data_IF_327658582036
#
_entry.id   IF_327658582036
#
_cell.length_a   1.000
_cell.length_b   1.000
_cell.length_c   1.000
_cell.angle_alpha   90.00
_cell.angle_beta   90.00
_cell.angle_gamma   90.00
#
_symmetry.space_group_name_H-M   'P 1'
#
loop_
_entity.id
_entity.type
_entity.pdbx_description
1 polymer ?
#
# COMPACT_ATOMS: atom_id res chain seq x y z
N UNK A 1 -32.81 -2.68 -3.87
CA UNK A 1 -32.39 -1.89 -4.41
C UNK A 1 -33.12 -0.92 -4.55
N UNK A 2 -32.71 0.34 -3.63
CA UNK A 2 -32.61 1.68 -3.59
C UNK A 2 -31.79 2.60 -3.74
N UNK A 3 -31.86 3.13 -4.64
CA UNK A 3 -30.94 4.30 -5.34
C UNK A 3 -30.52 5.38 -4.90
N UNK A 4 -29.59 5.69 -3.58
CA UNK A 4 -29.55 6.92 -2.89
C UNK A 4 -28.55 8.21 -3.77
N UNK A 5 -29.56 8.96 -4.31
CA UNK A 5 -29.22 9.95 -5.07
C UNK A 5 -29.01 11.07 -4.35
N UNK A 6 -27.61 11.72 -3.75
CA UNK A 6 -27.25 12.57 -2.80
C UNK A 6 -27.29 13.66 -3.72
N UNK A 7 -28.41 14.53 -2.85
CA UNK A 7 -28.51 15.94 -3.49
C UNK A 7 -27.44 16.97 -3.14
N UNK A 8 -26.53 17.64 -4.01
CA UNK A 8 -25.42 18.44 -3.74
C UNK A 8 -25.35 19.69 -3.33
N UNK A 9 -26.99 20.34 -2.69
CA UNK A 9 -27.36 21.53 -2.56
C UNK A 9 -26.98 21.63 -0.98
N UNK A 10 -26.69 20.86 -0.01
CA UNK A 10 -26.53 21.50 1.79
C UNK A 10 -25.18 21.47 2.29
N UNK A 11 -24.00 22.03 1.45
CA UNK A 11 -22.44 21.21 2.14
C UNK A 11 -22.27 22.98 2.69
N UNK A 12 -23.04 23.50 3.49
CA UNK A 12 -21.73 24.23 4.62
C UNK A 12 -21.25 23.53 5.46
N UNK A 13 -19.79 23.55 4.50
CA UNK A 13 -18.30 23.33 5.02
C UNK A 13 -18.41 24.89 6.15
N UNK A 14 -17.85 24.32 7.48
CA UNK A 14 -17.74 25.94 8.23
C UNK A 14 -16.27 26.62 8.02
N UNK A 15 -16.24 27.88 8.01
CA UNK A 15 -15.18 28.77 7.12
C UNK A 15 -14.13 28.29 7.77
N UNK A 16 -12.93 28.98 7.00
CA UNK A 16 -11.33 29.11 7.04
C UNK A 16 -10.87 28.70 8.26
N UNK A 17 -10.80 27.65 8.50
CA UNK A 17 -9.32 27.30 9.54
C UNK A 17 -8.32 26.52 8.69
N UNK A 18 -7.40 26.72 9.13
CA UNK A 18 -6.10 26.02 8.40
C UNK A 18 -6.67 24.59 8.44
N UNK A 19 -6.46 23.84 7.19
CA UNK A 19 -6.86 22.57 6.87
C UNK A 19 -6.59 21.47 8.04
N UNK A 20 -7.24 21.16 8.83
CA UNK A 20 -6.97 19.99 9.51
C UNK A 20 -5.58 19.15 9.57
N UNK A 21 -4.35 19.04 10.36
CA UNK A 21 -4.10 18.10 10.22
C UNK A 21 -4.45 16.77 10.20
N UNK A 22 -4.28 16.21 9.23
CA UNK A 22 -4.78 14.67 8.83
C UNK A 22 -3.76 13.61 9.41
N UNK A 23 -2.90 13.95 9.58
CA UNK A 23 -2.01 13.42 10.35
C UNK A 23 -1.85 13.06 11.63
N UNK A 24 -2.47 13.98 12.80
CA UNK A 24 -2.71 14.04 14.23
C UNK A 24 -4.16 12.72 14.49
N UNK A 25 -3.90 11.86 14.04
CA UNK A 25 -4.94 10.26 14.36
C UNK A 25 -4.42 9.80 15.60
N UNK A 26 -3.54 10.70 16.72
CA UNK A 26 -3.43 10.44 17.36
C UNK A 26 -4.13 10.05 19.08
N UNK A 27 -5.00 10.36 18.83
CA UNK A 27 -5.97 10.22 19.97
C UNK A 27 -7.35 8.84 19.45
N UNK A 28 -6.69 7.72 19.81
CA UNK A 28 -7.84 6.57 19.73
C UNK A 28 -8.58 6.58 21.25
N UNK A 29 -9.84 6.51 20.76
CA UNK A 29 -11.12 5.41 21.73
C UNK A 29 -11.12 3.94 21.52
N UNK A 30 -12.35 3.60 22.23
CA UNK A 30 -12.61 2.31 21.81
C UNK A 30 -14.51 2.06 22.05
N UNK A 31 -14.95 1.66 21.61
CA UNK A 31 -16.32 1.58 21.26
C UNK A 31 -16.45 0.43 22.55
N UNK A 32 -17.95 0.42 22.34
CA UNK A 32 -18.28 -0.64 23.32
C UNK A 32 -18.20 -2.40 23.65
N UNK A 33 -17.94 -1.88 22.57
CA UNK A 33 -17.23 -3.74 21.57
C UNK A 33 -15.82 -3.62 21.65
N UNK A 34 -14.95 -2.63 21.93
CA UNK A 34 -13.96 -2.63 22.51
C UNK A 34 -13.00 -1.85 20.92
N UNK A 35 -13.67 -1.95 20.23
CA UNK A 35 -13.04 -1.36 18.61
C UNK A 35 -12.24 -0.21 18.69
N UNK A 36 -11.41 -0.41 17.72
CA UNK A 36 -10.58 1.05 17.82
C UNK A 36 -11.46 2.24 17.03
N UNK A 37 -11.33 3.16 17.06
CA UNK A 37 -11.68 4.54 16.52
C UNK A 37 -11.19 5.78 16.89
N UNK A 38 -10.92 6.65 15.83
CA UNK A 38 -10.54 7.45 15.86
C UNK A 38 -11.38 8.69 16.62
N UNK A 39 -10.83 9.32 17.67
CA UNK A 39 -11.90 10.33 18.68
C UNK A 39 -12.26 11.89 18.29
N UNK A 40 -11.07 11.90 17.44
CA UNK A 40 -10.91 13.44 16.45
C UNK A 40 -11.91 13.11 15.23
N UNK A 41 -12.06 12.12 14.71
CA UNK A 41 -13.09 11.79 13.48
C UNK A 41 -14.47 11.61 13.26
N UNK A 42 -14.44 11.49 15.22
CA UNK A 42 -16.20 11.41 15.46
C UNK A 42 -16.68 12.89 15.75
N UNK A 43 -15.78 12.97 16.77
CA UNK A 43 -16.26 14.82 16.90
C UNK A 43 -16.32 15.41 15.60
N UNK A 44 -15.23 15.17 14.70
CA UNK A 44 -15.45 16.09 13.53
C UNK A 44 -16.86 16.04 12.99
N UNK A 45 -17.48 14.98 12.55
CA UNK A 45 -18.73 14.69 12.03
C UNK A 45 -20.12 14.44 13.16
N UNK A 46 -19.79 14.45 14.30
CA UNK A 46 -20.64 14.41 15.58
C UNK A 46 -22.08 15.35 14.78
N UNK A 47 -21.52 16.56 14.51
CA UNK A 47 -22.91 17.72 13.90
C UNK A 47 -23.61 17.14 13.23
N UNK A 48 -23.26 16.44 11.59
CA UNK A 48 -23.39 15.98 10.35
C UNK A 48 -24.75 14.84 10.91
N UNK A 49 -24.87 14.25 12.30
CA UNK A 49 -25.53 12.95 12.53
C UNK A 49 -26.11 12.25 11.15
N UNK A 50 -25.09 12.04 10.59
CA UNK A 50 -25.19 10.52 9.35
C UNK A 50 -24.10 9.32 9.92
N UNK A 51 -24.60 8.69 9.51
CA UNK A 51 -23.98 7.21 9.57
C UNK A 51 -22.22 7.45 9.09
N UNK A 52 -21.05 7.45 9.56
CA UNK A 52 -19.92 7.69 9.32
C UNK A 52 -18.91 6.44 8.87
N UNK A 53 -18.97 5.26 9.32
CA UNK A 53 -18.67 3.75 9.60
C UNK A 53 -18.03 3.74 7.74
N UNK A 54 -18.27 3.86 7.26
CA UNK A 54 -17.54 3.79 5.66
C UNK A 54 -16.37 4.72 5.95
N UNK A 55 -16.57 6.24 6.31
CA UNK A 55 -15.41 7.12 6.38
C UNK A 55 -14.70 6.85 7.14
N UNK A 56 -15.14 6.43 8.19
CA UNK A 56 -13.98 6.02 9.45
C UNK A 56 -13.05 4.55 8.61
N UNK A 57 -13.91 3.61 8.56
CA UNK A 57 -12.91 2.34 8.07
C UNK A 57 -12.05 2.49 7.01
N UNK A 58 -12.53 3.39 5.67
CA UNK A 58 -11.55 4.02 4.81
C UNK A 58 -10.42 5.00 5.17
N UNK A 59 -10.67 6.06 6.14
CA UNK A 59 -9.71 6.55 6.84
C UNK A 59 -8.73 6.29 7.68
N UNK A 60 -9.07 4.96 8.56
CA UNK A 60 -8.23 3.83 8.81
C UNK A 60 -7.61 3.23 7.86
N UNK A 61 -8.26 2.49 7.09
CA UNK A 61 -6.93 2.03 5.73
C UNK A 61 -6.11 2.76 4.86
N UNK A 62 -6.65 3.68 4.70
CA UNK A 62 -5.18 4.63 4.56
C UNK A 62 -4.04 5.14 5.26
N UNK A 63 -4.73 5.32 6.75
CA UNK A 63 -3.85 5.31 7.86
C UNK A 63 -2.65 4.51 7.89
N UNK A 64 -3.65 3.15 8.42
CA UNK A 64 -2.72 1.94 8.29
C UNK A 64 -2.16 1.78 6.81
N UNK A 65 -2.02 2.15 5.82
CA UNK A 65 -1.81 1.60 4.52
C UNK A 65 -0.18 2.11 4.34
N UNK A 66 -0.44 4.16 4.50
CA UNK A 66 0.90 4.73 5.10
C UNK A 66 1.62 4.35 6.40
N UNK A 67 0.97 4.03 7.53
CA UNK A 67 1.80 3.39 8.00
C UNK A 67 2.97 2.36 8.07
N UNK A 68 2.19 1.03 7.23
CA UNK A 68 2.98 0.27 6.46
C UNK A 68 4.58 0.46 5.94
N UNK A 69 3.49 1.65 4.87
CA UNK A 69 4.71 2.13 3.84
C UNK A 69 6.00 2.71 4.45
N UNK A 70 5.33 3.51 5.56
CA UNK A 70 6.73 4.01 6.42
C UNK A 70 7.53 2.85 6.75
N UNK A 71 7.12 2.02 7.41
CA UNK A 71 7.82 0.74 7.96
C UNK A 71 8.67 -0.13 7.13
N UNK A 72 8.16 -0.12 6.21
CA UNK A 72 8.62 -1.04 4.76
C UNK A 72 9.51 -0.23 4.06
N UNK A 73 9.35 1.29 3.55
CA UNK A 73 10.60 2.06 3.72
C UNK A 73 11.74 2.15 4.45
N UNK A 74 11.49 2.23 6.20
CA UNK A 74 12.91 1.91 7.05
C UNK A 74 13.36 0.83 6.94
N UNK A 75 12.61 -0.01 6.86
CA UNK A 75 13.15 -1.44 6.93
C UNK A 75 14.25 -1.89 4.87
N UNK A 76 14.00 -1.09 4.24
CA UNK A 76 14.76 -1.17 2.68
C UNK A 76 15.51 -0.11 2.73
N UNK A 77 15.73 0.57 3.74
CA UNK A 77 17.02 1.74 3.71
C UNK A 77 17.93 1.44 5.07
N UNK A 78 17.53 0.30 5.75
CA UNK A 78 18.29 -0.21 6.71
C UNK A 78 19.53 -1.08 5.75
N UNK A 79 18.91 -1.99 4.36
CA UNK A 79 19.51 -2.49 3.60
C UNK A 79 19.87 -2.22 2.81
N UNK A 80 20.13 -0.45 2.45
CA UNK A 80 20.78 0.52 1.21
C UNK A 80 19.90 0.46 0.08
N UNK A 81 18.64 0.11 0.55
CA UNK A 81 17.53 0.30 -0.73
C UNK A 81 16.23 1.26 -0.20
N UNK A 82 15.50 1.36 -1.40
CA UNK A 82 14.35 1.75 -0.95
C UNK A 82 13.28 0.66 -0.94
N UNK A 83 11.95 1.37 -0.57
CA UNK A 83 10.92 -0.01 -0.80
C UNK A 83 10.65 -0.10 -1.75
N UNK A 84 10.67 0.41 -3.06
CA UNK A 84 10.20 0.41 -4.41
C UNK A 84 11.66 -0.62 -5.25
N UNK A 85 12.18 -0.55 -4.91
CA UNK A 85 13.91 -0.96 -5.36
C UNK A 85 13.69 -2.55 -4.82
N UNK A 86 13.31 -2.43 -3.19
CA UNK A 86 13.16 -3.65 -2.84
C UNK A 86 11.74 -4.89 -3.35
N UNK A 87 10.93 -3.87 -3.76
CA UNK A 87 9.86 -4.35 -4.66
C UNK A 87 9.86 -5.39 -5.37
N UNK A 88 10.79 -4.59 -6.56
CA UNK A 88 11.19 -4.92 -7.47
C UNK A 88 12.26 -6.65 -7.53
N UNK A 89 13.01 -6.20 -6.65
CA UNK A 89 14.19 -7.86 -6.33
C UNK A 89 12.94 -8.94 -6.07
N UNK A 90 12.46 -8.19 -4.91
CA UNK A 90 11.37 -10.08 -4.62
C UNK A 90 10.17 -9.61 -5.88
N UNK A 91 10.25 -9.50 -6.59
CA UNK A 91 9.01 -9.29 -7.79
C UNK A 91 9.62 -10.55 -8.40
N UNK A 92 10.95 -10.22 -9.18
CA UNK A 92 11.94 -10.80 -9.67
C UNK A 92 12.70 -12.19 -8.91
N UNK A 93 12.48 -12.19 -7.70
CA UNK A 93 12.86 -13.13 -6.71
C UNK A 93 12.33 -14.89 -7.08
N UNK A 94 10.48 -14.18 -7.19
CA UNK A 94 9.73 -15.11 -7.20
C UNK A 94 9.29 -15.31 -8.37
N UNK A 95 9.02 -14.30 -9.40
CA UNK A 95 8.46 -14.61 -10.53
C UNK A 95 9.21 -14.60 -11.70
N UNK A 96 10.58 -14.78 -11.60
CA UNK A 96 12.18 -14.32 -12.34
C UNK A 96 11.99 -13.37 -13.35
N UNK A 97 12.45 -13.29 -14.30
CA UNK A 97 12.63 -12.36 -15.19
C UNK A 97 11.22 -11.93 -15.94
N UNK A 98 11.15 -10.36 -15.67
CA UNK A 98 9.59 -9.28 -15.75
C UNK A 98 10.11 -8.79 -16.42
N UNK A 99 8.95 -8.19 -17.39
CA UNK A 99 8.74 -7.04 -18.09
C UNK A 99 8.41 -5.76 -17.45
N UNK A 100 9.34 -4.13 -17.89
CA UNK A 100 9.09 -3.28 -16.81
C UNK A 100 7.50 -2.86 -16.91
N UNK A 101 7.08 -3.17 -18.39
CA UNK A 101 5.16 -2.82 -18.12
C UNK A 101 4.80 -3.62 -16.65
N UNK A 102 4.78 -5.01 -16.80
CA UNK A 102 4.37 -5.64 -15.83
C UNK A 102 4.89 -5.65 -14.47
N UNK A 103 6.02 -5.27 -14.23
CA UNK A 103 6.93 -4.91 -13.01
C UNK A 103 6.38 -3.19 -12.06
N UNK A 104 5.42 -2.79 -13.62
CA UNK A 104 4.66 -1.49 -13.07
C UNK A 104 3.33 -1.55 -12.82
N UNK A 105 2.70 -2.97 -13.19
CA UNK A 105 1.38 -3.58 -12.90
C UNK A 105 1.21 -3.58 -10.95
N UNK A 106 2.38 -4.82 -11.26
CA UNK A 106 2.30 -5.70 -10.41
C UNK A 106 2.78 -4.84 -9.12
N UNK A 107 3.57 -4.16 -8.98
CA UNK A 107 3.65 -3.12 -8.01
C UNK A 107 2.89 -2.09 -7.89
N UNK A 108 1.79 -1.82 -8.61
CA UNK A 108 1.01 -0.44 -8.44
C UNK A 108 1.74 0.67 -8.75
N UNK A 109 2.83 0.89 -9.87
CA UNK A 109 3.79 1.55 -10.09
C UNK A 109 4.02 2.34 -11.13
N UNK A 110 4.17 3.00 -11.35
CA UNK A 110 3.92 4.60 -12.75
C UNK A 110 5.18 3.64 -13.81
N UNK A 111 4.83 3.16 -15.06
CA UNK A 111 6.30 2.71 -15.60
C UNK A 111 7.49 3.85 -15.81
N UNK A 112 7.17 5.41 -15.36
CA UNK A 112 8.81 6.25 -15.06
C UNK A 112 9.11 5.74 -14.31
N UNK A 113 8.31 5.43 -13.43
CA UNK A 113 8.98 5.16 -11.50
C UNK A 113 9.80 3.75 -11.37
N UNK A 114 9.30 2.48 -12.14
CA UNK A 114 9.81 1.61 -12.73
C UNK A 114 11.01 1.71 -13.07
N UNK A 115 11.00 2.64 -14.78
CA UNK A 115 12.25 2.71 -15.00
C UNK A 115 13.52 3.35 -14.06
N UNK A 116 13.27 4.51 -13.65
CA UNK A 116 13.77 4.80 -12.71
C UNK A 116 14.45 3.77 -11.60
N UNK A 117 13.79 3.27 -10.71
CA UNK A 117 14.28 1.69 -9.93
C UNK A 117 14.77 0.43 -10.58
N UNK A 118 14.60 0.40 -11.80
CA UNK A 118 15.63 -0.51 -12.28
C UNK A 118 17.11 -0.01 -12.89
N UNK A 119 16.94 1.16 -13.50
CA UNK A 119 18.28 2.16 -13.68
C UNK A 119 19.11 2.24 -12.51
N UNK A 120 18.58 2.50 -11.09
CA UNK A 120 18.98 2.54 -10.29
C UNK A 120 19.91 0.64 -9.74
N UNK A 121 19.03 0.12 -9.66
CA UNK A 121 19.17 -1.55 -9.39
C UNK A 121 20.20 -1.79 -10.18
N UNK A 122 20.45 -1.10 -11.73
CA UNK A 122 21.15 -1.90 -12.74
C UNK A 122 22.73 -1.27 -12.60
N UNK A 123 22.60 0.07 -12.17
CA UNK A 123 23.55 0.47 -11.48
C UNK A 123 24.60 0.06 -10.29
N UNK A 124 23.50 -0.28 -9.74
CA UNK A 124 24.03 -1.06 -8.28
C UNK A 124 24.58 -2.70 -8.72
N UNK A 125 24.03 -3.05 -9.78
CA UNK A 125 25.21 -5.03 -9.98
C UNK A 125 23.88 -5.29 -9.78
N UNK A 126 22.80 -4.92 -9.23
CA UNK A 126 21.62 -6.15 -9.12
C UNK A 126 20.54 -6.87 -9.52
N UNK A 127 20.66 -5.82 -10.87
CA UNK A 127 19.88 -6.41 -11.71
C UNK A 127 20.62 -6.12 -13.34
N UNK A 128 20.09 -6.54 -14.32
CA UNK A 128 20.88 -6.67 -15.57
C UNK A 128 18.87 -6.09 -16.32
N UNK A 129 19.71 -5.63 -17.88
CA UNK A 129 18.30 -5.73 -18.74
C UNK A 129 18.50 -7.07 -19.77
N UNK A 130 17.52 -7.70 -19.63
CA UNK A 130 17.79 -8.53 -21.10
C UNK A 130 16.52 -8.34 -22.07
N UNK A 131 16.82 -8.64 -23.32
CA UNK A 131 15.64 -8.28 -24.49
C UNK A 131 14.68 -9.24 -24.35
N UNK A 132 13.35 -8.88 -24.29
CA UNK A 132 12.22 -9.97 -24.64
C UNK A 132 12.48 -10.90 -25.52
N UNK A 133 12.12 -12.15 -25.22
CA UNK A 133 12.58 -13.24 -26.37
C UNK A 133 11.04 -12.87 -27.42
N UNK A 134 9.68 -12.84 -26.72
CA UNK A 134 8.79 -12.18 -27.11
C UNK A 134 8.32 -10.92 -27.80
N UNK A 135 9.10 -9.76 -28.02
CA UNK A 135 9.15 -8.71 -28.09
C UNK A 135 10.04 -7.87 -28.26
N UNK A 136 10.80 -7.76 -29.46
CA UNK A 136 12.32 -6.89 -29.14
C UNK A 136 11.89 -5.74 -28.95
N UNK A 137 10.91 -5.10 -28.72
CA UNK A 137 10.85 -3.92 -28.74
C UNK A 137 11.01 -3.32 -26.69
N UNK A 138 10.44 -4.48 -25.98
CA UNK A 138 10.27 -4.89 -24.65
C UNK A 138 11.49 -5.09 -24.14
N UNK A 139 11.95 -5.07 -22.82
CA UNK A 139 12.70 -5.50 -21.95
C UNK A 139 12.27 -6.08 -20.73
N UNK A 140 13.12 -7.05 -20.61
CA UNK A 140 12.54 -7.86 -18.87
C UNK A 140 14.04 -7.13 -18.03
N UNK A 141 13.88 -6.75 -17.01
CA UNK A 141 14.63 -6.65 -15.41
C UNK A 141 15.03 -8.43 -15.31
N UNK A 142 16.05 -8.62 -15.06
CA UNK A 142 16.88 -10.33 -14.59
C UNK A 142 18.08 -10.02 -13.11
N UNK A 143 17.75 -10.68 -12.38
CA UNK A 143 18.44 -10.56 -10.97
C UNK A 143 19.59 -11.03 -11.21
N UNK A 144 20.77 -10.47 -11.40
CA UNK A 144 22.08 -10.88 -11.38
C UNK A 144 22.28 -12.02 -10.32
N UNK A 145 23.34 -12.50 -10.00
CA UNK A 145 23.94 -13.11 -9.07
C UNK A 145 24.21 -12.10 -7.76
N UNK A 146 24.84 -11.34 -7.58
CA UNK A 146 24.86 -10.40 -6.38
C UNK A 146 23.66 -9.80 -6.21
N UNK A 147 22.22 -9.63 -6.84
CA UNK A 147 21.12 -9.32 -6.82
C UNK A 147 20.01 -10.11 -6.17
N UNK A 148 20.30 -11.67 -6.56
CA UNK A 148 19.92 -12.55 -6.05
C UNK A 148 20.33 -13.06 -4.90
N UNK A 149 21.59 -13.16 -4.01
CA UNK A 149 22.55 -13.28 -2.92
C UNK A 149 21.82 -12.43 -1.82
N UNK A 150 21.79 -10.83 -2.45
CA UNK A 150 21.15 -10.08 -1.42
C UNK A 150 19.79 -9.91 -1.14
N UNK A 151 18.99 -10.22 -2.25
CA UNK A 151 17.21 -9.88 -1.51
C UNK A 151 17.32 -11.33 -0.91
N UNK A 152 17.71 -12.81 -1.13
CA UNK A 152 17.74 -13.94 -0.56
C UNK A 152 17.84 -13.41 1.25
N UNK A 153 19.12 -13.33 1.05
CA UNK A 153 19.33 -12.53 2.50
C UNK A 153 18.48 -11.51 3.40
N UNK A 154 18.44 -10.48 2.58
CA UNK A 154 17.17 -9.43 3.48
C UNK A 154 15.64 -9.93 3.31
N UNK A 155 15.47 -11.04 2.64
CA UNK A 155 13.81 -12.13 2.99
C UNK A 155 14.39 -13.48 4.26
N UNK A 156 15.25 -13.76 4.47
CA UNK A 156 15.26 -14.74 5.71
C UNK A 156 15.13 -14.11 7.19
N UNK A 157 15.73 -12.35 6.72
CA UNK A 157 15.53 -11.25 7.97
C UNK A 157 14.13 -10.84 8.21
N UNK A 158 13.33 -10.77 6.94
CA UNK A 158 12.12 -9.84 6.80
C UNK A 158 10.80 -10.73 7.34
N UNK A 159 11.42 -11.97 7.34
CA UNK A 159 10.14 -12.61 8.04
C UNK A 159 9.85 -12.23 9.30
N UNK A 160 10.57 -11.88 10.09
CA UNK A 160 10.39 -12.14 11.42
C UNK A 160 9.81 -10.62 11.90
N UNK A 161 10.23 -9.24 11.04
CA UNK A 161 9.50 -8.00 11.17
C UNK A 161 8.30 -7.97 10.57
N UNK A 162 7.83 -8.38 9.44
CA UNK A 162 6.47 -8.56 9.46
C UNK A 162 5.40 -9.01 10.35
N UNK A 163 6.27 -9.53 11.01
CA UNK A 163 5.22 -10.35 12.37
C UNK A 163 4.82 -8.79 13.38
N UNK A 164 5.75 -7.93 13.52
CA UNK A 164 5.41 -7.05 14.42
C UNK A 164 4.38 -6.23 14.31
N UNK A 165 3.89 -5.82 12.90
CA UNK A 165 2.61 -5.30 12.95
C UNK A 165 1.31 -5.85 12.73
N UNK A 166 1.18 -6.88 12.92
CA UNK A 166 -0.02 -7.94 13.55
C UNK A 166 0.00 -8.35 14.46
N UNK A 167 1.15 -7.93 15.75
CA UNK A 167 1.22 -8.34 17.19
C UNK A 167 0.22 -8.35 17.87
N UNK A 168 -0.80 -9.01 17.96
CA UNK A 168 -2.07 -9.09 19.32
C UNK A 168 -3.10 -9.87 18.17
N UNK A 169 -3.43 -9.81 16.84
CA UNK A 169 -4.05 -10.66 15.88
C UNK A 169 -4.52 -11.95 16.26
N UNK A 170 -5.77 -12.06 16.46
CA UNK A 170 -5.90 -13.68 16.28
C UNK A 170 -5.91 -14.13 14.71
N UNK A 171 -5.85 -15.56 14.46
CA UNK A 171 -6.21 -16.00 12.93
C UNK A 171 -7.29 -15.51 12.28
N UNK A 172 -8.23 -15.28 13.20
CA UNK A 172 -9.82 -15.12 12.54
C UNK A 172 -9.24 -13.39 12.08
N UNK A 173 -8.68 -12.30 12.92
CA UNK A 173 -8.67 -10.99 12.18
C UNK A 173 -7.81 -10.99 11.42
N UNK A 174 -6.92 -11.62 10.27
CA UNK A 174 -5.81 -11.65 9.68
C UNK A 174 -6.84 -12.10 9.02
N UNK A 175 -7.76 -13.22 9.05
CA UNK A 175 -8.22 -13.41 7.77
C UNK A 175 -9.36 -12.48 7.47
N UNK A 176 -9.86 -11.93 8.42
CA UNK A 176 -11.52 -10.90 8.36
C UNK A 176 -10.26 -9.97 7.55
N UNK A 177 -9.33 -9.47 7.98
CA UNK A 177 -8.42 -8.44 7.61
C UNK A 177 -8.29 -8.19 5.88
N UNK A 178 -7.32 -9.68 5.30
CA UNK A 178 -7.63 -10.01 3.87
C UNK A 178 -9.03 -9.98 3.19
N UNK A 179 -9.59 -10.70 3.87
CA UNK A 179 -11.12 -10.53 2.82
C UNK A 179 -11.75 -8.88 2.35
N UNK A 180 -11.47 -8.45 3.83
CA UNK A 180 -12.07 -6.87 3.65
C UNK A 180 -11.33 -6.43 2.33
N UNK A 181 -9.98 -6.44 2.67
CA UNK A 181 -9.05 -5.26 1.93
C UNK A 181 -8.98 -6.08 0.35
N UNK A 182 -9.40 -7.70 0.45
CA UNK A 182 -9.59 -8.02 -0.89
C UNK A 182 -10.86 -7.31 -1.82
N UNK A 183 -12.16 -7.27 -1.01
CA UNK A 183 -13.06 -7.03 -1.26
C UNK A 183 -12.85 -5.07 -1.91
N UNK A 184 -12.09 -4.78 -0.85
CA UNK A 184 -12.08 -3.27 -1.49
C UNK A 184 -11.10 -3.12 -2.46
N UNK A 185 -10.04 -3.66 -3.06
CA UNK A 185 -9.50 -4.01 -4.31
C UNK A 185 -10.65 -4.63 -5.54
N UNK A 186 -11.73 -5.95 -5.47
CA UNK A 186 -12.78 -5.99 -6.34
C UNK A 186 -13.25 -4.74 -6.90
N UNK A 187 -13.90 -4.15 -5.24
CA UNK A 187 -14.77 -2.75 -5.79
C UNK A 187 -13.92 -1.77 -6.40
N UNK A 188 -12.81 -1.06 -5.99
CA UNK A 188 -11.92 -0.30 -7.06
C UNK A 188 -11.72 -0.50 -8.48
N UNK A 189 -11.82 -2.02 -8.90
CA UNK A 189 -11.66 -2.65 -10.13
C UNK A 189 -12.59 -2.28 -10.89
N UNK A 190 -13.77 -2.17 -10.57
CA UNK A 190 -15.35 -2.36 -10.47
C UNK A 190 -15.79 -0.85 -11.06
N UNK A 191 -15.27 0.39 -10.26
CA UNK A 191 -15.45 1.67 -10.21
C UNK A 191 -14.64 2.19 -11.08
N UNK A 192 -13.28 1.84 -11.97
CA UNK A 192 -12.18 2.03 -12.37
C UNK A 192 -12.48 1.85 -14.18
N UNK A 193 -13.70 0.75 -14.15
CA UNK A 193 -13.60 -0.01 -15.26
C UNK A 193 -15.26 0.85 -15.89
N UNK A 194 -15.34 1.75 -15.17
CA UNK A 194 -16.94 2.44 -15.50
C UNK A 194 -16.61 3.55 -15.86
#
# INVERSE_FOLDING_TARGET
MKSFTMNRNTMNLPASGSPPDLHSVHELGRDEAGRLYSVRMRELFAPLGVDMSAVEALAALKIAGHSLGMLMERWAEQHGLSQGRMGVLFRLLRCGDTPLGDLAEDLGSTPRNITGLVDHLEKDGLVERVPDADDRRSVRARLTEAGRGQIEAIWKQGIDHQFEMVEGFSKEDLAQLRHLCLQLVENARKELTK
#
